data_IF_690381846676
#
_entry.id   IF_690381846676
#
_cell.length_a   1.000
_cell.length_b   1.000
_cell.length_c   1.000
_cell.angle_alpha   90.00
_cell.angle_beta   90.00
_cell.angle_gamma   90.00
#
_symmetry.space_group_name_H-M   'P 1'
#
loop_
_entity.id
_entity.type
_entity.pdbx_description
1 polymer ?
#
# COMPACT_ATOMS: atom_id res chain seq x y z
N UNK A 1 -12.74 -7.26 34.19
CA UNK A 1 -12.76 -8.88 33.30
C UNK A 1 -12.05 -8.83 32.00
N UNK A 2 -10.30 -8.71 31.80
CA UNK A 2 -9.71 -8.62 30.90
C UNK A 2 -9.17 -10.13 30.30
N UNK A 3 -10.07 -10.08 29.13
CA UNK A 3 -9.65 -11.32 28.49
C UNK A 3 -8.58 -11.21 27.57
N UNK A 4 -7.35 -11.89 28.25
CA UNK A 4 -6.18 -12.46 27.41
C UNK A 4 -6.16 -13.46 26.15
N UNK A 5 -6.57 -12.60 25.18
CA UNK A 5 -6.72 -13.71 24.11
C UNK A 5 -5.62 -13.83 23.54
N UNK A 6 -5.21 -15.53 23.26
CA UNK A 6 -3.69 -15.82 22.83
C UNK A 6 -3.62 -15.25 21.79
N UNK A 7 -2.64 -14.55 21.29
CA UNK A 7 -2.20 -14.15 19.84
C UNK A 7 -2.10 -15.16 19.35
N UNK A 8 -3.19 -15.91 18.13
CA UNK A 8 -3.03 -16.76 17.09
C UNK A 8 -1.61 -16.49 16.73
N UNK A 9 -0.76 -18.08 16.63
CA UNK A 9 0.39 -17.74 16.16
C UNK A 9 0.34 -17.42 14.36
N UNK A 10 0.84 -16.48 13.86
CA UNK A 10 0.87 -15.83 12.84
C UNK A 10 1.57 -16.27 12.06
N UNK A 11 1.34 -17.45 11.02
CA UNK A 11 2.40 -17.83 9.87
C UNK A 11 2.85 -16.72 9.25
N UNK A 12 4.08 -16.91 9.05
CA UNK A 12 5.09 -15.12 8.50
C UNK A 12 4.26 -15.45 7.00
N UNK A 13 3.99 -14.19 6.14
CA UNK A 13 3.55 -14.20 4.59
C UNK A 13 3.91 -15.44 4.17
N UNK A 14 3.64 -16.13 3.24
CA UNK A 14 4.13 -16.80 2.23
C UNK A 14 5.00 -15.90 1.08
N UNK A 15 6.00 -15.82 0.89
CA UNK A 15 7.10 -15.36 -0.35
C UNK A 15 6.64 -15.44 -1.22
N UNK A 16 6.60 -14.21 -2.29
CA UNK A 16 6.35 -13.92 -3.32
C UNK A 16 5.22 -13.68 -4.29
N UNK A 17 4.76 -13.69 -5.62
CA UNK A 17 3.55 -13.15 -6.17
C UNK A 17 2.83 -13.73 -6.02
N UNK A 18 1.61 -12.77 -5.61
CA UNK A 18 0.02 -13.19 -5.08
C UNK A 18 -0.82 -12.67 -6.57
N UNK A 19 -1.78 -12.84 -7.08
CA UNK A 19 -2.71 -12.27 -7.69
C UNK A 19 -3.99 -11.45 -6.87
N UNK A 20 -3.96 -10.86 -6.80
CA UNK A 20 -4.78 -9.85 -6.41
C UNK A 20 -6.23 -9.64 -7.04
N UNK A 21 -6.48 -8.49 -8.06
CA UNK A 21 -7.75 -8.10 -8.54
C UNK A 21 -7.54 -8.02 -9.69
N UNK A 22 -8.48 -8.24 -10.99
CA UNK A 22 -8.44 -7.25 -12.08
C UNK A 22 -8.10 -6.25 -11.98
N UNK A 23 -7.36 -5.66 -13.30
CA UNK A 23 -6.96 -4.24 -13.45
C UNK A 23 -7.83 -2.89 -13.17
N UNK A 24 -8.92 -3.87 -13.89
CA UNK A 24 -9.99 -3.00 -13.88
C UNK A 24 -11.28 -2.17 -12.58
N UNK A 25 -10.63 -3.21 -11.77
CA UNK A 25 -11.46 -3.19 -10.87
C UNK A 25 -10.89 -1.89 -9.80
N UNK A 26 -9.36 -1.48 -10.34
CA UNK A 26 -8.77 -0.34 -9.78
C UNK A 26 -9.14 1.24 -10.46
N UNK A 27 -9.66 1.77 -9.90
CA UNK A 27 -10.46 2.88 -10.77
C UNK A 27 -8.94 3.89 -10.63
N UNK A 28 -8.82 4.30 -11.62
CA UNK A 28 -7.12 5.43 -11.86
C UNK A 28 -7.23 6.43 -10.71
N UNK A 29 -5.48 6.70 -10.14
CA UNK A 29 -5.64 8.11 -8.84
C UNK A 29 -6.69 7.38 -7.48
N UNK A 30 -7.38 5.99 -7.67
CA UNK A 30 -7.96 5.83 -6.38
C UNK A 30 -7.49 4.49 -5.27
N UNK A 31 -7.25 4.51 -4.76
CA UNK A 31 -6.41 3.44 -3.72
C UNK A 31 -7.43 2.51 -3.13
N UNK A 32 -7.57 1.38 -3.11
CA UNK A 32 -8.02 0.14 -2.59
C UNK A 32 -7.06 -0.85 -1.69
N UNK A 33 -7.69 -1.38 -0.68
CA UNK A 33 -7.23 -1.53 0.43
C UNK A 33 -7.49 -3.36 -0.09
N UNK A 34 -6.28 -4.05 -0.02
CA UNK A 34 -6.03 -5.32 0.23
C UNK A 34 -6.10 -6.62 1.23
N UNK A 35 -6.27 -7.13 1.37
CA UNK A 35 -5.99 -8.50 2.42
C UNK A 35 -5.19 -10.00 1.66
N UNK A 36 -3.79 -10.29 2.18
CA UNK A 36 -3.27 -10.61 1.39
C UNK A 36 -1.91 -11.40 2.47
N UNK A 37 -2.90 -13.07 2.56
CA UNK A 37 -2.02 -13.17 3.54
C UNK A 37 -1.37 -12.65 4.89
N UNK A 38 -2.51 -12.20 5.34
CA UNK A 38 -2.28 -11.41 6.52
C UNK A 38 -1.82 -10.08 6.87
N UNK A 39 -1.48 -9.44 5.53
CA UNK A 39 -0.97 -7.82 5.21
C UNK A 39 -2.43 -7.12 4.91
N UNK A 40 -2.30 -6.64 4.86
CA UNK A 40 -3.54 -5.39 5.00
C UNK A 40 -2.36 -4.17 4.02
N UNK A 41 -2.18 -3.91 2.65
CA UNK A 41 -1.79 -3.48 1.30
C UNK A 41 -2.84 -2.00 0.64
N UNK A 42 -2.38 -1.45 0.24
CA UNK A 42 -2.28 -0.17 -0.51
C UNK A 42 -2.39 -0.54 -2.08
N UNK A 43 -3.47 -0.68 -3.00
CA UNK A 43 -3.10 -0.91 -4.34
C UNK A 43 -3.99 0.53 -5.16
N UNK A 44 -2.55 1.14 -6.00
CA UNK A 44 -2.69 2.27 -6.30
C UNK A 44 -2.57 1.68 -8.20
N UNK A 45 -3.54 2.49 -8.64
CA UNK A 45 -3.16 2.86 -10.47
C UNK A 45 -3.02 4.18 -10.74
N UNK A 46 -1.80 4.05 -11.63
CA UNK A 46 -2.03 5.51 -11.55
C UNK A 46 -2.60 5.86 -13.46
N UNK A 47 -2.82 6.88 -13.92
CA UNK A 47 -3.64 7.32 -15.07
C UNK A 47 -2.54 6.32 -16.17
N UNK A 48 -1.40 6.38 -16.36
CA UNK A 48 -0.62 5.77 -16.47
C UNK A 48 -0.53 4.20 -16.98
N UNK A 49 -1.44 3.73 -15.84
CA UNK A 49 -2.20 2.44 -15.94
C UNK A 49 -0.26 1.55 -15.28
N UNK A 50 0.29 1.92 -14.76
CA UNK A 50 1.01 1.67 -13.51
C UNK A 50 0.38 1.35 -12.04
N UNK A 51 1.06 0.62 -11.48
CA UNK A 51 0.64 0.16 -10.26
C UNK A 51 1.49 0.24 -9.41
N UNK A 52 0.96 0.26 -8.19
CA UNK A 52 1.75 0.52 -7.29
C UNK A 52 1.05 0.02 -5.49
N UNK A 53 2.25 -0.74 -5.20
CA UNK A 53 1.23 -1.32 -3.24
C UNK A 53 2.24 -1.32 -2.59
N UNK A 54 1.43 -0.48 -1.50
CA UNK A 54 2.24 0.06 -0.41
C UNK A 54 1.77 -0.67 0.89
N UNK A 55 2.14 -0.51 2.29
CA UNK A 55 1.46 -0.98 3.24
C UNK A 55 0.04 -0.05 3.84
N UNK A 56 -0.84 -0.46 4.29
CA UNK A 56 -2.18 0.23 4.55
C UNK A 56 -1.78 0.69 5.76
N UNK A 57 -1.30 0.64 6.55
CA UNK A 57 -0.91 1.02 7.62
C UNK A 57 -0.17 2.31 7.58
N UNK A 58 -0.46 3.45 8.16
CA UNK A 58 0.67 4.87 8.25
C UNK A 58 1.56 4.51 9.13
N UNK A 59 3.06 5.08 8.47
CA UNK A 59 4.02 4.75 9.29
C UNK A 59 3.94 5.47 10.71
N UNK A 60 3.59 6.67 10.78
CA UNK A 60 3.36 7.78 11.61
C UNK A 60 2.10 7.40 12.57
N UNK A 61 0.83 6.97 12.11
CA UNK A 61 -0.31 7.23 13.11
C UNK A 61 -0.37 5.44 13.39
N UNK A 62 -0.16 4.42 13.02
CA UNK A 62 -0.28 3.20 12.83
C UNK A 62 -1.80 2.79 12.17
N UNK A 63 -2.24 3.95 12.07
CA UNK A 63 -3.77 3.55 11.18
C UNK A 63 -3.61 2.85 10.38
N UNK A 64 -4.64 1.89 9.59
CA UNK A 64 -4.40 1.41 8.34
C UNK A 64 -5.72 2.43 7.50
N UNK A 65 -5.33 3.13 6.97
CA UNK A 65 -5.95 4.53 6.28
C UNK A 65 -5.21 4.52 4.48
N UNK A 66 -4.21 4.06 4.40
CA UNK A 66 -3.14 4.88 3.47
C UNK A 66 -3.86 4.73 1.95
N UNK A 67 -4.80 3.81 1.61
CA UNK A 67 -5.93 2.97 0.27
C UNK A 67 -6.50 4.64 0.15
N UNK A 68 -6.94 5.58 1.14
CA UNK A 68 -7.43 6.57 1.51
C UNK A 68 -6.59 7.86 1.23
N UNK A 69 -5.74 7.79 0.56
CA UNK A 69 -4.20 9.31 0.51
C UNK A 69 -4.73 9.63 -0.85
N UNK A 70 -4.14 11.09 -0.84
CA UNK A 70 -4.29 11.19 -2.44
C UNK A 70 -3.24 11.23 -3.38
N UNK A 71 -3.43 10.70 -3.99
CA UNK A 71 -2.04 10.42 -5.25
C UNK A 71 -1.84 11.81 -5.97
N UNK A 72 -0.30 12.38 -6.23
CA UNK A 72 0.38 13.34 -6.84
C UNK A 72 1.44 12.64 -7.19
N UNK A 73 2.30 14.21 -7.75
CA UNK A 73 3.41 13.90 -8.04
C UNK A 73 4.39 15.02 -7.33
N UNK A 74 5.70 14.38 -7.23
CA UNK A 74 6.54 15.34 -6.66
C UNK A 74 8.03 15.39 -8.26
N UNK A 75 7.91 16.31 -9.02
CA UNK A 75 8.33 16.42 -10.20
C UNK A 75 8.25 14.41 -11.34
N UNK A 76 9.10 13.71 -11.63
CA UNK A 76 8.48 12.28 -11.66
C UNK A 76 8.20 11.05 -10.73
N UNK A 77 8.23 11.63 -9.46
CA UNK A 77 7.72 10.89 -8.54
C UNK A 77 6.35 10.79 -8.26
N UNK A 78 6.59 9.62 -8.02
CA UNK A 78 4.54 9.64 -8.01
C UNK A 78 4.60 9.36 -7.00
N UNK A 79 4.05 10.45 -5.76
CA UNK A 79 3.13 10.55 -4.18
C UNK A 79 1.83 9.52 -3.85
N UNK A 80 1.71 9.59 -2.45
CA UNK A 80 0.68 9.39 -1.65
C UNK A 80 0.74 10.67 -0.60
N UNK A 81 -0.13 11.39 0.51
CA UNK A 81 -0.68 12.38 1.15
C UNK A 81 -1.10 11.58 1.81
N UNK A 82 -0.40 11.18 3.47
CA UNK A 82 -1.30 9.91 4.34
C UNK A 82 -2.46 11.12 4.73
N UNK A 83 -3.67 10.45 4.91
CA UNK A 83 -5.02 10.89 5.11
C UNK A 83 -4.97 11.43 6.32
N UNK A 84 -4.44 11.50 7.21
CA UNK A 84 -4.20 11.85 8.73
C UNK A 84 -3.67 13.35 9.06
N UNK A 85 -2.41 12.95 8.54
CA UNK A 85 -1.48 14.37 8.84
C UNK A 85 -0.54 14.85 7.71
N UNK A 86 -0.98 14.12 6.17
CA UNK A 86 -0.09 14.72 5.19
C UNK A 86 0.94 14.78 4.65
N UNK A 87 2.04 13.49 5.19
CA UNK A 87 3.19 13.03 5.38
C UNK A 87 3.08 12.61 3.63
N UNK A 88 4.09 13.63 2.88
CA UNK A 88 4.02 12.63 1.51
C UNK A 88 4.79 11.53 1.04
N UNK A 89 4.72 10.52 0.54
CA UNK A 89 5.23 9.68 0.89
C UNK A 89 5.99 9.19 -0.62
N UNK A 90 7.16 8.56 -1.13
CA UNK A 90 7.30 8.40 -2.83
C UNK A 90 6.84 6.66 -2.98
N UNK A 91 5.59 6.82 -3.87
CA UNK A 91 4.68 5.26 -3.81
C UNK A 91 5.92 4.39 -4.62
N UNK A 92 6.82 4.58 -5.16
CA UNK A 92 8.52 3.77 -5.69
C UNK A 92 9.29 3.51 -4.62
N UNK A 93 9.56 3.90 -3.61
CA UNK A 93 10.70 4.09 -2.36
C UNK A 93 10.54 4.12 -1.27
N UNK A 94 8.77 4.79 -0.82
CA UNK A 94 8.21 4.37 0.79
C UNK A 94 8.79 5.88 1.17
N UNK A 95 10.25 6.46 0.62
CA UNK A 95 10.33 7.68 1.33
C UNK A 95 9.04 8.99 1.57
N UNK A 96 9.65 9.33 2.75
CA UNK A 96 8.86 10.72 2.96
C UNK A 96 9.61 11.39 3.23
N UNK A 97 8.70 12.55 2.36
CA UNK A 97 9.20 13.65 1.68
C UNK A 97 8.97 14.84 3.15
N UNK A 98 8.41 14.68 3.69
CA UNK A 98 8.23 15.47 4.45
C UNK A 98 8.85 15.62 6.19
N UNK A 99 8.79 14.12 6.42
CA UNK A 99 9.34 13.37 7.53
C UNK A 99 10.39 12.90 7.32
N UNK A 100 11.82 12.98 7.26
CA UNK A 100 12.91 12.10 6.52
C UNK A 100 12.90 10.52 7.74
N UNK A 101 12.39 10.48 8.54
CA UNK A 101 12.67 9.37 9.42
C UNK A 101 11.07 8.67 9.76
N UNK A 102 10.68 9.28 8.52
CA UNK A 102 9.20 8.44 8.16
C UNK A 102 9.70 7.34 7.08
N UNK A 103 9.18 6.44 6.63
CA UNK A 103 9.13 5.15 5.54
C UNK A 103 8.00 4.78 5.46
N UNK A 104 7.20 4.80 4.30
CA UNK A 104 6.26 3.87 4.23
C UNK A 104 6.50 2.35 3.33
N UNK A 105 6.27 1.41 3.99
CA UNK A 105 6.77 0.03 2.84
C UNK A 105 5.62 -0.33 1.80
N UNK A 106 6.83 -0.50 0.87
CA UNK A 106 6.29 -0.84 -0.67
C UNK A 106 6.53 -2.11 -1.08
N UNK A 107 5.66 -2.70 -1.94
CA UNK A 107 5.81 -4.17 -2.60
C UNK A 107 6.30 -3.89 -3.68
N UNK A 108 6.86 -5.35 -4.62
CA UNK A 108 6.62 -5.15 -5.84
C UNK A 108 5.41 -5.11 -6.03
N UNK A 109 4.82 -4.40 -7.25
CA UNK A 109 3.72 -4.73 -8.21
C UNK A 109 3.74 -4.17 -9.49
N UNK A 110 2.75 -5.57 -10.04
CA UNK A 110 3.19 -5.63 -11.86
C UNK A 110 1.30 -6.04 -12.32
N UNK A 111 1.65 -6.08 -13.86
CA UNK A 111 0.17 -6.95 -14.20
C UNK A 111 0.67 -7.40 -14.84
N UNK A 112 -0.16 -8.77 -14.68
CA UNK A 112 -0.14 -10.15 -16.02
C UNK A 112 -1.21 -10.30 -16.22
N UNK A 113 -1.91 -10.56 -17.41
CA UNK A 113 -3.01 -11.17 -17.97
C UNK A 113 -3.84 -10.41 -17.64
N UNK A 114 -3.83 -8.94 -17.56
CA UNK A 114 -4.90 -7.99 -16.68
C UNK A 114 -5.26 -8.30 -15.41
N UNK A 115 -4.40 -8.70 -14.79
CA UNK A 115 -4.61 -8.97 -12.96
C UNK A 115 -3.15 -8.14 -12.51
N UNK A 116 -3.54 -7.44 -11.45
CA UNK A 116 -2.63 -6.67 -10.71
C UNK A 116 -2.24 -8.37 -9.99
N UNK A 117 -0.81 -8.52 -9.60
CA UNK A 117 0.07 -8.88 -8.60
C UNK A 117 0.77 -7.99 -7.73
N UNK A 118 1.17 -8.77 -6.29
CA UNK A 118 1.83 -8.01 -5.42
C UNK A 118 3.10 -9.01 -4.82
N UNK A 119 3.63 -8.67 -4.77
CA UNK A 119 5.08 -9.37 -3.86
C UNK A 119 5.14 -9.24 -2.57
N UNK A 120 5.11 -10.30 -1.50
CA UNK A 120 5.32 -10.55 -0.39
C UNK A 120 6.47 -10.80 0.05
#
# INVERSE_FOLDING_TARGET
>A
MTVVLERETRTAPAAGWHRVCPLNELEPAWGEAAFIDGLQIALFRLPSDEVYAVAQQDPATLANVMARGIIGSRGSSPTIASPLHKEVYDLRTGECFTKPELRLATYGARIVDGYVEVEL
#
